data_IF_257328772051
#
_entry.id   IF_257328772051
#
_cell.length_a   1.000
_cell.length_b   1.000
_cell.length_c   1.000
_cell.angle_alpha   90.00
_cell.angle_beta   90.00
_cell.angle_gamma   90.00
#
_symmetry.space_group_name_H-M   'P 1'
#
loop_
_entity.id
_entity.type
_entity.pdbx_description
1 polymer ?
#
# COMPACT_ATOMS: atom_id res chain seq x y z
N UNK A 1 -4.13 -5.91 -14.21
CA UNK A 1 -5.46 -5.25 -13.05
C UNK A 1 -5.79 -4.27 -13.81
N UNK A 2 -7.65 -4.17 -13.72
CA UNK A 2 -8.27 -2.83 -14.59
C UNK A 2 -8.52 -1.50 -13.64
N UNK A 3 -7.16 -1.32 -12.47
CA UNK A 3 -7.49 -0.07 -12.10
C UNK A 3 -8.16 1.17 -12.48
N UNK A 4 -9.36 1.73 -12.01
CA UNK A 4 -9.46 3.01 -13.01
C UNK A 4 -8.63 4.25 -12.04
N UNK A 5 -8.37 3.77 -11.04
CA UNK A 5 -8.07 5.28 -10.20
C UNK A 5 -6.29 5.50 -10.34
N UNK A 6 -5.46 4.44 -10.69
CA UNK A 6 -4.51 4.12 -11.18
C UNK A 6 -4.25 4.51 -12.54
N UNK A 7 -3.12 5.94 -12.96
CA UNK A 7 -2.76 6.17 -13.96
C UNK A 7 -1.10 5.30 -14.02
N UNK A 8 -0.64 4.65 -13.40
CA UNK A 8 0.53 3.59 -13.72
C UNK A 8 -0.11 2.31 -14.41
N UNK A 9 -1.03 1.94 -14.17
CA UNK A 9 -1.60 0.44 -14.83
C UNK A 9 -1.54 0.67 -16.40
N UNK A 10 -0.63 -0.44 -16.95
CA UNK A 10 -0.51 -0.82 -18.26
C UNK A 10 -1.18 -2.26 -18.60
N UNK A 11 -1.40 -2.09 -20.03
CA UNK A 11 -1.20 -3.75 -20.61
C UNK A 11 -0.46 -4.30 -21.01
N UNK A 12 -0.29 -5.58 -21.04
CA UNK A 12 0.75 -6.32 -21.88
C UNK A 12 1.57 -5.76 -22.91
N UNK A 13 0.08 -5.05 -23.65
CA UNK A 13 0.87 -4.85 -25.13
C UNK A 13 0.80 -3.17 -25.45
N UNK A 14 0.64 -2.65 -23.89
CA UNK A 14 1.02 -1.06 -24.10
C UNK A 14 2.70 -1.01 -24.32
N UNK A 15 3.10 0.02 -25.40
CA UNK A 15 4.86 0.41 -25.47
C UNK A 15 5.75 1.00 -24.24
N UNK A 16 5.05 0.83 -23.60
CA UNK A 16 5.68 1.30 -22.20
C UNK A 16 5.51 0.42 -20.99
N UNK A 17 4.77 -0.59 -21.36
CA UNK A 17 4.88 -1.81 -20.27
C UNK A 17 6.40 -2.33 -20.17
N UNK A 18 6.58 -2.53 -18.92
CA UNK A 18 8.21 -2.96 -18.61
C UNK A 18 7.82 -4.15 -17.28
N UNK A 19 9.16 -4.68 -17.56
CA UNK A 19 9.15 -5.46 -16.03
C UNK A 19 10.58 -4.81 -16.18
N UNK A 20 10.98 -4.42 -14.67
CA UNK A 20 12.60 -3.80 -14.11
C UNK A 20 13.16 -5.03 -14.00
N UNK A 21 14.35 -4.94 -14.71
CA UNK A 21 15.55 -5.72 -14.86
C UNK A 21 16.33 -5.70 -13.61
N UNK A 22 17.34 -6.67 -13.09
CA UNK A 22 17.99 -7.45 -12.33
C UNK A 22 19.12 -5.69 -12.18
N UNK A 23 19.12 -5.36 -13.37
CA UNK A 23 20.59 -4.10 -13.65
C UNK A 23 19.70 -2.86 -12.73
N UNK A 24 18.13 -2.77 -13.65
CA UNK A 24 17.92 -1.43 -12.87
C UNK A 24 17.40 -1.85 -11.43
N UNK A 25 17.27 -2.52 -10.75
CA UNK A 25 17.31 -3.15 -9.10
C UNK A 25 18.08 -2.31 -8.64
N UNK A 26 19.47 -3.47 -8.82
CA UNK A 26 21.04 -2.96 -8.67
C UNK A 26 21.31 -1.18 -8.39
N UNK A 27 21.21 -0.90 -9.50
CA UNK A 27 21.14 0.76 -9.58
C UNK A 27 20.68 1.84 -8.51
N UNK A 28 18.81 0.94 -8.70
CA UNK A 28 18.27 1.70 -7.71
C UNK A 28 18.61 1.34 -5.94
N UNK A 29 18.81 0.21 -5.56
CA UNK A 29 19.62 -0.30 -4.41
C UNK A 29 20.52 0.04 -4.10
N UNK A 30 21.75 0.47 -4.86
CA UNK A 30 23.07 1.42 -4.78
C UNK A 30 22.51 2.51 -4.40
N UNK A 31 21.72 3.31 -4.80
CA UNK A 31 21.43 5.12 -4.82
C UNK A 31 20.73 4.79 -3.46
N UNK A 32 19.46 3.98 -3.26
CA UNK A 32 18.72 3.67 -1.67
C UNK A 32 19.77 3.19 -0.86
N UNK A 33 21.05 2.71 -0.82
CA UNK A 33 21.38 2.06 0.59
C UNK A 33 23.06 3.79 -0.07
N UNK A 34 23.16 4.51 -0.89
CA UNK A 34 23.99 5.69 -0.89
C UNK A 34 23.54 7.23 0.00
N UNK A 35 22.22 7.25 0.46
CA UNK A 35 21.26 7.67 1.04
C UNK A 35 20.61 7.57 2.06
N UNK A 36 20.89 6.22 2.52
CA UNK A 36 20.83 5.77 3.99
C UNK A 36 19.57 5.19 4.15
N UNK A 37 18.81 4.60 2.93
CA UNK A 37 17.54 3.82 3.14
C UNK A 37 18.13 2.25 2.91
N UNK A 38 17.18 1.23 3.45
CA UNK A 38 17.73 0.09 3.62
C UNK A 38 15.96 -1.26 3.20
N UNK A 39 15.36 -0.17 2.38
CA UNK A 39 14.08 -0.88 2.03
C UNK A 39 13.56 -0.58 0.77
N UNK A 40 12.91 -1.53 0.21
CA UNK A 40 12.02 -1.26 -0.97
C UNK A 40 10.69 -1.46 -0.73
N UNK A 41 9.88 -0.91 -1.33
CA UNK A 41 8.51 -0.95 -1.54
C UNK A 41 8.20 -1.58 -3.51
N UNK A 42 8.09 -2.91 -3.24
CA UNK A 42 7.79 -3.37 -4.71
C UNK A 42 6.73 -4.04 -5.00
N UNK A 43 6.11 -2.93 -5.43
CA UNK A 43 4.65 -3.25 -5.96
C UNK A 43 4.35 -3.61 -7.51
N UNK A 44 3.71 -4.18 -7.79
CA UNK A 44 3.67 -4.18 -9.73
C UNK A 44 2.13 -4.78 -10.18
N UNK A 45 1.77 -4.91 -11.30
CA UNK A 45 0.70 -5.16 -12.03
C UNK A 45 0.36 -6.79 -12.05
N UNK A 46 -0.72 -7.56 -12.00
CA UNK A 46 -0.34 -8.98 -12.38
C UNK A 46 -0.38 -9.21 -13.68
N UNK A 47 0.94 -9.45 -13.65
CA UNK A 47 1.60 -9.96 -15.11
C UNK A 47 1.19 -11.15 -15.40
N UNK A 48 0.46 -11.75 -16.50
CA UNK A 48 0.13 -13.00 -16.87
C UNK A 48 0.90 -13.81 -16.91
N UNK A 49 2.16 -13.12 -17.23
CA UNK A 49 3.92 -14.29 -17.59
C UNK A 49 4.56 -14.53 -16.69
N UNK A 50 4.16 -13.72 -15.08
CA UNK A 50 4.58 -13.86 -14.20
C UNK A 50 4.36 -14.54 -13.28
N UNK A 51 5.07 -15.61 -12.68
CA UNK A 51 4.19 -16.80 -11.73
C UNK A 51 4.77 -16.53 -10.54
N UNK A 52 4.94 -17.42 -9.65
CA UNK A 52 5.38 -17.54 -8.04
C UNK A 52 7.23 -17.49 -8.61
N UNK A 53 7.70 -18.60 -9.22
CA UNK A 53 8.76 -18.72 -9.50
C UNK A 53 9.79 -17.38 -9.82
N UNK A 54 9.02 -16.53 -10.64
CA UNK A 54 9.52 -15.33 -10.95
C UNK A 54 9.56 -14.75 -9.72
N UNK A 55 8.96 -13.85 -8.54
CA UNK A 55 9.44 -13.95 -6.89
C UNK A 55 10.00 -14.08 -6.47
N UNK A 56 9.69 -15.49 -6.17
CA UNK A 56 10.90 -16.40 -5.39
C UNK A 56 12.65 -16.01 -6.03
N UNK A 57 12.34 -16.04 -7.30
CA UNK A 57 13.84 -15.96 -7.72
C UNK A 57 14.33 -14.47 -7.73
N UNK A 58 13.08 -13.99 -7.92
CA UNK A 58 14.06 -12.65 -7.75
C UNK A 58 14.26 -11.98 -6.28
N UNK A 59 13.20 -12.19 -5.34
CA UNK A 59 13.51 -11.85 -3.83
C UNK A 59 15.19 -12.75 -3.60
N UNK A 60 15.19 -14.16 -3.85
CA UNK A 60 16.47 -15.07 -3.33
C UNK A 60 17.85 -13.93 -4.26
N UNK A 61 17.87 -13.55 -5.41
CA UNK A 61 18.79 -12.92 -5.81
C UNK A 61 18.98 -11.36 -5.55
N UNK A 62 17.53 -10.74 -5.12
CA UNK A 62 17.93 -9.59 -3.89
C UNK A 62 19.06 -9.58 -2.92
N UNK A 63 18.18 -11.05 -2.37
CA UNK A 63 19.18 -11.26 -1.03
C UNK A 63 20.67 -11.47 -1.13
N UNK A 64 20.61 -12.51 -2.02
CA UNK A 64 22.12 -12.88 -1.90
C UNK A 64 22.97 -11.35 -2.56
N UNK A 65 22.63 -10.44 -3.52
CA UNK A 65 23.07 -8.92 -3.96
C UNK A 65 23.51 -8.24 -2.47
N UNK A 66 21.93 -8.29 -1.75
CA UNK A 66 22.03 -7.17 -0.55
C UNK A 66 21.65 -7.90 0.76
N UNK A 67 22.46 -8.86 1.41
CA UNK A 67 21.57 -8.95 2.14
C UNK A 67 20.62 -9.09 3.91
N UNK A 68 20.91 -7.06 3.88
CA UNK A 68 20.70 -6.09 4.55
C UNK A 68 18.99 -5.79 4.15
N UNK A 69 19.01 -5.54 2.74
CA UNK A 69 18.22 -5.32 1.82
C UNK A 69 16.74 -5.58 2.62
N UNK A 70 15.74 -5.03 2.75
CA UNK A 70 14.27 -4.96 3.55
C UNK A 70 13.13 -5.32 2.08
N UNK A 71 12.63 -6.50 2.19
CA UNK A 71 11.56 -6.76 1.00
C UNK A 71 10.59 -6.17 1.47
N UNK A 72 9.78 -5.36 1.51
CA UNK A 72 8.03 -4.78 1.20
C UNK A 72 7.64 -4.90 0.13
N UNK A 73 7.48 -6.06 -0.34
CA UNK A 73 6.81 -6.48 -1.67
C UNK A 73 5.55 -7.29 -2.13
N UNK A 74 4.90 -7.20 -3.10
CA UNK A 74 3.62 -7.72 -3.44
C UNK A 74 2.28 -7.05 -1.84
N UNK A 75 1.02 -6.85 -2.78
CA UNK A 75 0.18 -6.48 -1.96
C UNK A 75 -0.74 -8.16 -2.11
N UNK A 76 -1.70 -7.96 -0.99
CA UNK A 76 -3.01 -8.98 -0.93
C UNK A 76 -3.59 -9.41 -2.54
N UNK A 77 -3.85 -8.43 -3.62
CA UNK A 77 -4.42 -8.47 -4.86
C UNK A 77 -3.31 -9.56 -5.97
N UNK A 78 -2.19 -9.62 -5.65
CA UNK A 78 -0.80 -10.11 -6.25
C UNK A 78 -0.68 -11.46 -5.41
N UNK A 79 -0.90 -11.55 -4.18
CA UNK A 79 -0.80 -12.98 -4.02
C UNK A 79 -2.10 -13.91 -3.79
N UNK A 80 -3.36 -13.27 -4.11
CA UNK A 80 -4.90 -13.80 -4.57
C UNK A 80 -4.05 -13.90 -6.16
N UNK A 81 -3.70 -13.32 -6.90
CA UNK A 81 -2.98 -13.41 -8.57
C UNK A 81 -2.48 -14.78 -8.42
N UNK A 82 -1.58 -14.99 -8.13
CA UNK A 82 -0.48 -15.73 -7.70
C UNK A 82 -0.71 -17.48 -7.32
N UNK A 83 -1.79 -17.53 -6.03
CA UNK A 83 -2.60 -18.40 -5.64
C UNK A 83 -3.51 -19.38 -6.59
N UNK A 84 -4.27 -18.37 -7.84
CA UNK A 84 -4.86 -18.89 -8.49
C UNK A 84 -4.50 -19.29 -9.95
N UNK A 85 -3.31 -18.36 -9.84
CA UNK A 85 -2.29 -18.64 -11.53
C UNK A 85 -1.96 -20.28 -10.72
N UNK A 86 -1.53 -20.64 -9.81
CA UNK A 86 -0.67 -21.39 -9.49
C UNK A 86 -1.54 -22.67 -8.83
N UNK A 87 -2.72 -22.67 -8.36
CA UNK A 87 -3.46 -23.27 -7.56
C UNK A 87 -3.38 -23.67 -6.35
N UNK A 88 -2.50 -22.62 -5.67
CA UNK A 88 -2.10 -22.82 -4.54
C UNK A 88 -2.99 -21.86 -3.48
N UNK A 89 -2.95 -22.32 -2.08
CA UNK A 89 -3.76 -21.55 -0.74
C UNK A 89 -2.68 -20.58 -0.07
N UNK A 90 -3.20 -20.05 -0.31
CA UNK A 90 -2.54 -18.07 0.06
C UNK A 90 -1.09 -18.49 1.15
N UNK A 91 -1.66 -19.37 1.95
CA UNK A 91 -0.11 -19.68 2.80
C UNK A 91 0.72 -19.78 2.29
N UNK A 92 1.06 -21.33 1.15
CA UNK A 92 1.55 -21.77 0.48
C UNK A 92 2.73 -20.75 -0.55
N UNK A 93 1.94 -19.68 -1.01
CA UNK A 93 2.48 -18.94 -1.35
C UNK A 93 3.10 -18.20 -0.93
N UNK A 94 2.42 -17.49 0.53
CA UNK A 94 3.41 -16.83 1.20
C UNK A 94 4.78 -17.45 1.48
N UNK A 95 4.85 -18.87 2.12
CA UNK A 95 5.49 -19.59 2.71
C UNK A 95 7.41 -19.26 1.88
N UNK A 96 6.39 -19.79 0.58
CA UNK A 96 7.41 -19.61 -0.39
C UNK A 96 8.22 -18.27 -0.95
N UNK A 97 7.36 -17.00 -0.80
CA UNK A 97 7.51 -15.37 -0.45
C UNK A 97 8.56 -14.99 0.37
N UNK A 98 8.43 -15.76 1.68
CA UNK A 98 9.31 -15.59 2.83
C UNK A 98 10.60 -16.87 2.97
N UNK A 99 10.67 -17.62 2.46
CA UNK A 99 11.89 -18.65 2.16
C UNK A 99 12.65 -17.98 1.09
N UNK A 100 12.06 -17.06 0.45
CA UNK A 100 12.72 -16.28 -0.47
C UNK A 100 13.31 -15.20 -0.44
N UNK A 101 13.01 -14.52 1.22
CA UNK A 101 13.33 -13.37 1.71
C UNK A 101 11.92 -11.85 1.65
N UNK A 102 10.69 -12.93 1.38
CA UNK A 102 9.95 -11.55 1.83
C UNK A 102 10.17 -11.02 3.01
N UNK A 103 10.10 -10.04 3.69
CA UNK A 103 10.15 -9.15 4.66
C UNK A 103 8.76 -8.64 5.70
N UNK A 104 8.07 -8.18 4.62
CA UNK A 104 6.92 -7.60 4.96
C UNK A 104 5.46 -7.76 3.78
N UNK A 105 4.51 -7.62 4.19
CA UNK A 105 3.56 -7.65 3.35
C UNK A 105 2.60 -5.81 2.76
N UNK A 106 2.90 -4.96 2.25
CA UNK A 106 2.04 -3.93 2.24
C UNK A 106 0.03 -3.87 1.96
N UNK A 107 -0.05 -3.39 2.56
CA UNK A 107 -1.93 -3.28 2.93
C UNK A 107 -2.22 -2.87 1.19
N UNK A 108 -1.64 -2.80 0.57
CA UNK A 108 -2.07 -2.32 -0.80
C UNK A 108 -3.30 -2.61 -1.22
N UNK A 109 -4.44 -2.56 -2.08
CA UNK A 109 -5.27 -2.95 -2.99
C UNK A 109 -6.53 -2.78 -1.75
N UNK A 110 -6.15 -2.37 -0.84
CA UNK A 110 -7.75 -2.30 0.15
C UNK A 110 -8.53 -1.56 -0.36
N UNK A 111 -8.12 -0.45 -0.65
CA UNK A 111 -8.88 1.09 -1.42
C UNK A 111 -10.18 0.84 -0.64
N UNK A 112 -11.53 1.02 -0.44
CA UNK A 112 -12.06 0.41 0.47
C UNK A 112 -12.67 -1.40 0.53
N UNK A 113 -13.33 -1.40 1.56
CA UNK A 113 -13.01 -3.10 1.85
C UNK A 113 -14.90 -3.05 1.46
N UNK A 114 -15.03 -2.76 0.80
CA UNK A 114 -16.77 -2.44 0.66
C UNK A 114 -16.75 -3.47 -1.29
N UNK A 115 -17.25 -4.55 -1.55
CA UNK A 115 -17.24 -4.87 -2.86
C UNK A 115 -17.84 -4.18 -3.96
N UNK A 116 -18.89 -3.55 -3.09
CA UNK A 116 -19.58 -2.95 -4.33
C UNK A 116 -18.57 -1.44 -4.58
N UNK A 117 -17.56 -0.87 -3.45
CA UNK A 117 -16.69 -0.20 -4.14
C UNK A 117 -16.02 -0.66 -5.54
N UNK A 118 -15.40 -2.01 -4.65
CA UNK A 118 -14.34 -2.71 -5.73
C UNK A 118 -14.81 -3.06 -6.90
N UNK A 119 -16.19 -3.45 -7.06
CA UNK A 119 -16.40 -3.24 -8.12
C UNK A 119 -16.06 -2.03 -9.14
N UNK A 120 -16.39 -0.59 -8.90
CA UNK A 120 -16.66 0.32 -9.36
C UNK A 120 -14.85 0.99 -10.01
N UNK A 121 -14.22 0.39 -8.51
CA UNK A 121 -12.94 1.23 -8.69
C UNK A 121 -11.25 0.80 -9.67
N UNK A 122 -11.72 -1.05 -8.48
CA UNK A 122 -10.86 -2.18 -9.61
C UNK A 122 -11.31 -3.29 -9.72
N UNK A 123 -12.29 -3.48 -10.88
CA UNK A 123 -13.10 -4.76 -10.80
C UNK A 123 -12.12 -6.07 -11.14
N UNK A 124 -10.65 -6.19 -11.58
CA UNK A 124 -10.36 -7.36 -11.35
C UNK A 124 -8.93 -7.37 -10.67
N UNK A 125 -9.17 -6.92 -9.40
CA UNK A 125 -8.91 -6.78 -7.90
C UNK A 125 -9.66 -7.74 -7.22
N UNK A 126 -8.84 -8.33 -6.25
CA UNK A 126 -9.12 -9.23 -4.98
C UNK A 126 -10.40 -8.47 -4.28
N UNK A 127 -11.46 -9.66 -4.21
CA UNK A 127 -12.79 -9.16 -3.42
C UNK A 127 -12.40 -8.44 -1.83
N UNK A 128 -13.01 -8.24 -1.06
CA UNK A 128 -12.81 -7.95 0.15
C UNK A 128 -12.38 -9.31 1.27
N UNK A 129 -13.16 -10.26 0.85
CA UNK A 129 -12.68 -11.03 1.56
C UNK A 129 -11.94 -12.04 1.58
N UNK A 130 -11.49 -12.11 -0.22
CA UNK A 130 -10.27 -12.27 -0.03
C UNK A 130 -8.78 -11.37 -0.15
N UNK A 131 -9.00 -10.35 0.37
CA UNK A 131 -8.09 -9.39 0.91
C UNK A 131 -8.08 -9.94 2.19
N UNK A 132 -8.74 -9.96 3.10
CA UNK A 132 -8.84 -10.04 4.77
C UNK A 132 -8.21 -11.40 4.26
N UNK A 133 -8.50 -12.31 3.61
CA UNK A 133 -7.97 -13.85 3.66
C UNK A 133 -6.70 -13.93 3.26
N UNK A 134 -5.83 -13.22 2.62
CA UNK A 134 -4.84 -13.32 2.51
C UNK A 134 -3.79 -12.42 3.54
N UNK A 135 -4.18 -11.25 4.23
CA UNK A 135 -3.80 -10.34 5.72
C UNK A 135 -3.87 -11.82 6.60
N UNK A 136 -4.84 -12.33 6.89
CA UNK A 136 -5.31 -13.35 7.44
C UNK A 136 -3.77 -14.24 8.13
N UNK A 137 -3.77 -15.02 6.74
CA UNK A 137 -2.61 -15.78 6.49
C UNK A 137 -1.27 -15.28 6.68
N UNK A 138 -1.00 -14.01 6.72
CA UNK A 138 0.22 -13.03 6.92
C UNK A 138 0.48 -12.98 8.13
N UNK A 139 -0.54 -12.54 9.08
CA UNK A 139 -1.05 -12.72 10.18
C UNK A 139 -0.68 -13.59 10.82
N UNK A 140 -0.98 -14.82 10.75
CA UNK A 140 -0.97 -16.20 11.66
C UNK A 140 0.37 -16.84 11.55
N UNK A 141 1.59 -16.22 10.00
CA UNK A 141 2.77 -16.10 9.94
C UNK A 141 3.70 -15.32 10.47
N UNK A 142 3.17 -14.96 11.62
CA UNK A 142 3.78 -13.32 11.97
C UNK A 142 4.81 -12.32 10.79
N UNK A 143 4.17 -12.59 10.03
CA UNK A 143 4.53 -11.34 8.52
C UNK A 143 3.97 -9.94 8.99
N UNK A 144 4.73 -8.92 9.46
CA UNK A 144 4.33 -7.42 9.44
C UNK A 144 3.60 -7.53 8.14
N UNK A 145 2.38 -6.44 8.44
CA UNK A 145 1.72 -5.86 7.70
C UNK A 145 1.16 -4.26 7.92
N UNK A 146 1.00 -3.65 6.60
CA UNK A 146 -0.25 -2.37 6.58
C UNK A 146 -1.12 -2.48 6.69
N UNK A 147 -2.16 -1.58 6.61
CA UNK A 147 -3.34 -1.84 6.07
C UNK A 147 -3.52 -0.20 5.29
N UNK A 148 -4.13 -0.17 4.90
CA UNK A 148 -4.71 1.10 3.71
C UNK A 148 -6.10 1.55 3.33
N UNK A 149 -6.38 2.75 3.42
CA UNK A 149 -7.75 3.09 2.95
C UNK A 149 -7.42 3.93 2.15
N UNK A 150 -8.15 3.77 0.54
CA UNK A 150 -8.51 5.15 -0.26
C UNK A 150 -9.28 5.64 -0.06
N UNK A 151 -9.71 7.13 -0.04
CA UNK A 151 -11.01 7.12 0.14
C UNK A 151 -11.48 8.70 -0.71
N UNK A 152 -12.47 9.22 -0.58
CA UNK A 152 -13.11 10.48 -1.32
C UNK A 152 -13.44 10.11 -2.81
N UNK A 153 -13.50 9.05 -3.58
CA UNK A 153 -13.97 8.97 -4.22
C UNK A 153 -15.74 8.15 -4.69
N UNK A 154 -15.97 7.59 -4.35
CA UNK A 154 -17.51 6.41 -4.81
C UNK A 154 -18.24 5.83 -3.21
N UNK A 155 -17.03 6.09 -2.29
CA UNK A 155 -17.61 5.46 -0.94
C UNK A 155 -18.75 6.04 -0.05
N UNK A 156 -19.36 6.15 0.56
CA UNK A 156 -19.87 6.36 1.64
C UNK A 156 -19.27 6.47 3.21
N UNK A 157 -19.72 7.31 3.77
CA UNK A 157 -18.90 7.27 5.45
C UNK A 157 -19.54 5.79 5.94
N UNK A 158 -20.39 5.55 5.73
CA UNK A 158 -20.90 4.09 6.86
C UNK A 158 -19.22 3.18 6.20
N UNK A 159 -19.18 2.64 4.45
CA UNK A 159 -18.19 1.90 4.01
C UNK A 159 -17.23 2.45 4.33
N UNK A 160 -16.68 3.98 4.66
CA UNK A 160 -15.36 4.25 5.65
C UNK A 160 -15.62 3.34 7.13
N UNK A 161 -16.42 3.54 7.69
CA UNK A 161 -16.61 2.82 9.19
C UNK A 161 -16.57 1.55 9.10
N UNK A 162 -17.33 0.60 7.93
CA UNK A 162 -17.42 -0.53 7.67
C UNK A 162 -15.57 -1.03 7.65
N UNK A 163 -15.04 -0.47 6.86
CA UNK A 163 -13.39 -0.81 6.52
C UNK A 163 -12.54 -0.30 7.75
N UNK A 164 -13.17 0.11 8.98
CA UNK A 164 -12.24 0.17 10.27
C UNK A 164 -12.77 -0.32 10.76
N UNK A 165 -13.86 -0.85 11.19
CA UNK A 165 -13.99 -2.36 11.49
C UNK A 165 -13.66 -3.48 11.35
N UNK A 166 -13.25 -3.90 10.10
CA UNK A 166 -12.80 -5.12 9.26
C UNK A 166 -11.65 -5.37 9.59
N UNK A 167 -10.89 -4.02 9.20
CA UNK A 167 -9.32 -3.64 9.80
C UNK A 167 -9.06 -4.17 11.45
N UNK A 168 -9.90 -3.14 12.26
CA UNK A 168 -9.71 -3.88 13.68
C UNK A 168 -9.81 -5.17 14.31
N UNK A 169 -11.45 -6.15 13.78
CA UNK A 169 -11.66 -7.22 13.85
C UNK A 169 -10.45 -8.11 13.53
N UNK A 170 -9.68 -7.93 12.06
CA UNK A 170 -8.72 -8.81 11.90
C UNK A 170 -7.57 -8.80 12.98
N UNK A 171 -7.37 -7.60 12.89
CA UNK A 171 -6.22 -7.64 14.16
C UNK A 171 -6.45 -7.92 15.21
N UNK A 172 -7.81 -7.89 16.04
CA UNK A 172 -7.95 -8.56 17.28
C UNK A 172 -7.49 -10.05 17.29
N UNK A 173 -8.11 -10.53 15.80
CA UNK A 173 -7.67 -12.43 15.89
C UNK A 173 -6.38 -12.65 15.49
N UNK A 174 -5.29 -11.76 15.38
CA UNK A 174 -4.35 -12.40 14.96
C UNK A 174 -3.54 -12.96 16.18
N UNK A 175 -2.97 -13.99 16.10
CA UNK A 175 -2.39 -14.67 17.43
C UNK A 175 -1.01 -13.84 17.87
N UNK A 176 -1.45 -14.28 19.43
CA UNK A 176 -0.83 -12.99 20.11
C UNK A 176 0.94 -13.21 20.25
N UNK A 177 0.58 -12.03 20.59
CA UNK A 177 2.52 -11.59 19.63
C UNK A 177 2.83 -11.41 18.45
N UNK A 178 1.85 -11.82 17.74
CA UNK A 178 2.43 -11.52 16.26
C UNK A 178 2.25 -9.84 15.78
N UNK A 179 2.30 -9.39 14.84
CA UNK A 179 3.02 -7.92 14.52
C UNK A 179 1.22 -7.73 14.01
N UNK A 180 1.19 -8.43 13.33
CA UNK A 180 -0.34 -8.14 12.49
C UNK A 180 -0.01 -7.15 11.75
N UNK A 181 -0.95 -5.34 11.43
CA UNK A 181 -1.10 -4.83 10.81
C UNK A 181 0.03 -3.72 12.09
N UNK A 182 1.20 -3.29 11.26
CA UNK A 182 2.00 -2.15 12.44
C UNK A 182 1.40 -0.75 11.92
N UNK A 183 0.72 -0.66 10.67
CA UNK A 183 0.10 0.64 10.57
C UNK A 183 -1.39 1.09 9.78
N UNK A 184 -1.48 2.00 9.76
CA UNK A 184 -2.81 1.88 9.17
C UNK A 184 -2.39 3.54 8.33
N UNK A 185 -2.75 3.39 6.99
CA UNK A 185 -2.33 4.59 6.15
C UNK A 185 -3.40 4.90 5.35
N UNK A 186 -4.65 5.88 5.16
CA UNK A 186 -5.84 6.59 5.15
C UNK A 186 -5.17 7.59 3.97
N UNK A 187 -5.30 7.36 2.43
CA UNK A 187 -5.18 8.44 1.92
C UNK A 187 -6.18 8.97 0.86
N UNK A 188 -6.23 10.20 0.39
CA UNK A 188 -7.39 10.69 -0.48
C UNK A 188 -7.13 10.43 -1.71
N UNK A 189 -8.10 9.90 -2.52
CA UNK A 189 -7.61 9.65 -3.94
C UNK A 189 -7.61 10.82 -4.77
N UNK A 190 -6.47 10.61 -5.97
CA UNK A 190 -6.02 11.54 -6.67
C UNK A 190 -6.76 11.26 -7.77
N UNK A 191 -7.21 12.52 -8.43
CA UNK A 191 -8.54 12.18 -9.94
C UNK A 191 -7.62 12.51 -10.90
N UNK A 192 -6.56 13.38 -10.96
CA UNK A 192 -6.12 13.83 -12.15
C UNK A 192 -5.46 12.74 -13.13
N UNK A 193 -5.80 12.95 -14.26
CA UNK A 193 -5.86 12.06 -16.11
C UNK A 193 -6.09 10.48 -15.45
N UNK A 194 -7.27 10.33 -14.52
CA UNK A 194 -7.59 8.97 -13.89
C UNK A 194 -8.56 8.68 -14.64
N UNK A 195 -8.65 7.21 -15.13
CA UNK A 195 -9.94 6.76 -16.38
C UNK A 195 -11.81 7.29 -14.85
N UNK A 196 -11.49 6.46 -13.83
CA UNK A 196 -12.39 7.41 -13.43
C UNK A 196 -13.08 8.45 -13.10
N UNK A 197 -12.04 9.86 -12.98
CA UNK A 197 -12.47 11.24 -13.75
C UNK A 197 -12.71 11.52 -14.95
N UNK A 198 -12.21 10.54 -16.03
CA UNK A 198 -12.26 11.03 -17.10
C UNK A 198 -13.14 10.07 -18.11
N UNK A 199 -13.59 9.29 -17.39
CA UNK A 199 -14.81 8.46 -18.41
C UNK A 199 -15.85 8.28 -17.30
N UNK A 200 -15.91 8.14 -16.23
CA UNK A 200 -16.98 8.14 -15.40
C UNK A 200 -17.39 9.02 -14.51
N UNK A 201 -16.51 10.74 -14.90
CA UNK A 201 -16.91 11.33 -13.78
C UNK A 201 -17.08 11.80 -12.59
N UNK A 202 -16.27 10.64 -11.67
CA UNK A 202 -15.23 10.62 -10.60
C UNK A 202 -14.74 11.57 -10.18
N UNK A 203 -14.98 12.49 -9.29
CA UNK A 203 -13.75 13.20 -8.99
C UNK A 203 -13.42 13.08 -7.57
N UNK A 204 -12.24 13.55 -6.81
CA UNK A 204 -11.62 13.54 -5.39
C UNK A 204 -12.95 14.49 -4.87
N UNK A 205 -13.34 13.98 -3.57
CA UNK A 205 -14.34 14.62 -2.79
C UNK A 205 -13.35 14.96 -1.73
N UNK A 206 -11.98 15.59 -1.73
CA UNK A 206 -11.22 15.20 -0.63
C UNK A 206 -11.47 17.17 -0.05
N UNK A 207 -11.66 17.12 1.69
CA UNK A 207 -11.36 18.32 2.02
C UNK A 207 -10.28 18.24 2.89
N UNK A 208 -10.01 19.19 3.37
CA UNK A 208 -8.52 18.86 4.78
C UNK A 208 -9.22 19.04 6.05
N UNK A 209 -10.60 19.65 6.12
CA UNK A 209 -11.18 18.89 7.49
C UNK A 209 -11.70 17.41 7.35
N UNK A 210 -11.54 17.07 6.04
CA UNK A 210 -12.28 15.36 6.01
C UNK A 210 -11.23 14.41 6.43
N UNK A 211 -9.94 14.92 6.19
CA UNK A 211 -9.07 14.13 6.10
C UNK A 211 -8.74 14.11 7.37
N UNK A 212 -8.66 15.02 8.65
CA UNK A 212 -8.25 15.44 9.99
C UNK A 212 -9.03 14.73 10.48
N UNK A 213 -10.36 14.89 10.12
CA UNK A 213 -11.56 14.03 11.11
C UNK A 213 -11.77 12.35 10.95
N UNK A 214 -11.05 11.84 9.74
CA UNK A 214 -10.92 10.63 9.31
C UNK A 214 -9.56 10.04 10.24
N UNK A 215 -8.44 10.99 10.17
CA UNK A 215 -7.74 10.54 11.29
C UNK A 215 -8.07 10.50 12.52
N UNK A 216 -8.66 11.82 12.93
CA UNK A 216 -9.24 11.66 14.67
C UNK A 216 -10.03 10.21 14.73
N UNK A 217 -10.85 10.06 13.86
CA UNK A 217 -12.07 8.78 13.89
C UNK A 217 -10.93 7.29 13.72
N UNK A 218 -10.08 7.41 12.81
CA UNK A 218 -9.35 6.53 12.59
C UNK A 218 -8.50 5.96 14.17
N UNK A 219 -7.85 6.67 14.84
CA UNK A 219 -7.23 7.00 15.88
C UNK A 219 -8.08 5.92 17.03
N UNK A 220 -9.29 6.89 16.79
CA UNK A 220 -9.87 5.89 18.11
C UNK A 220 -10.63 4.78 17.88
N UNK A 221 -11.01 4.12 16.51
CA UNK A 221 -11.69 3.00 16.06
C UNK A 221 -10.09 1.89 16.11
N UNK A 222 -9.42 2.90 15.19
CA UNK A 222 -8.24 1.55 15.67
C UNK A 222 -6.87 1.21 16.29
N UNK A 223 -7.52 1.22 17.95
CA UNK A 223 -6.83 1.36 19.09
C UNK A 223 -5.71 0.15 19.08
N UNK A 224 -5.76 -0.51 18.46
CA UNK A 224 -5.23 -2.02 18.52
C UNK A 224 -4.07 -1.94 16.92
N UNK A 225 -4.09 -0.85 16.31
CA UNK A 225 -3.14 -0.64 15.59
C UNK A 225 -2.05 0.37 15.84
N UNK A 226 -0.80 -0.05 16.20
CA UNK A 226 -0.08 1.49 16.62
C UNK A 226 0.34 2.55 15.94
N UNK A 227 0.38 2.47 15.09
CA UNK A 227 1.31 3.85 13.61
C UNK A 227 -0.26 4.11 13.02
N UNK A 228 -0.46 5.32 13.15
CA UNK A 228 -1.67 5.61 11.94
C UNK A 228 -0.93 6.98 10.91
N UNK A 229 -0.57 6.53 10.10
CA UNK A 229 0.53 7.63 9.00
C UNK A 229 -0.39 8.51 8.43
N UNK A 230 -0.67 9.73 8.57
CA UNK A 230 -0.82 10.61 7.63
C UNK A 230 -0.07 10.68 6.07
N UNK A 231 -0.96 10.28 5.50
CA UNK A 231 -0.27 10.74 4.00
C UNK A 231 0.27 12.03 3.64
N UNK A 232 1.21 12.38 3.88
CA UNK A 232 2.05 13.60 3.58
C UNK A 232 2.60 14.12 2.55
N UNK A 233 2.54 13.08 0.95
CA UNK A 233 2.79 13.23 -0.01
C UNK A 233 1.36 13.63 -0.91
N UNK A 234 0.31 13.40 0.02
CA UNK A 234 -1.18 13.32 -0.68
C UNK A 234 -1.83 14.20 0.16
N UNK A 235 -1.48 14.81 0.96
CA UNK A 235 -2.04 16.10 1.99
C UNK A 235 -1.62 16.83 1.85
N UNK A 236 0.09 17.27 1.74
CA UNK A 236 0.72 18.45 2.16
C UNK A 236 1.06 18.71 3.04
N UNK A 237 2.34 19.76 3.64
CA UNK A 237 2.69 20.06 5.23
C UNK A 237 1.46 20.13 6.19
N UNK A 238 0.73 21.34 6.00
CA UNK A 238 -0.25 21.99 6.72
C UNK A 238 -0.91 20.69 7.28
N UNK A 239 -1.49 20.24 6.14
CA UNK A 239 -2.52 18.88 6.83
C UNK A 239 -2.03 17.80 7.36
N UNK A 240 -0.68 17.92 7.32
CA UNK A 240 0.14 16.74 7.73
C UNK A 240 0.28 16.77 9.24
N UNK A 241 0.83 18.04 9.69
CA UNK A 241 0.91 18.60 10.79
C UNK A 241 -0.16 18.74 11.43
N UNK A 242 -1.51 19.27 11.36
CA UNK A 242 -2.67 19.31 11.80
C UNK A 242 -3.14 17.78 12.31
N UNK A 243 -2.88 16.77 11.41
CA UNK A 243 -2.92 15.05 11.42
C UNK A 243 -1.95 14.94 12.59
N UNK A 244 -1.10 15.19 12.67
CA UNK A 244 -0.59 15.06 14.24
C UNK A 244 -1.22 15.43 15.11
N UNK A 245 -1.78 16.13 15.21
CA UNK A 245 -2.75 16.70 16.23
C UNK A 245 -3.74 15.98 16.25
N UNK A 246 -4.31 15.48 15.17
CA UNK A 246 -5.83 14.88 15.40
C UNK A 246 -5.33 13.22 15.55
N UNK A 247 -3.88 12.48 15.84
CA UNK A 247 -3.94 11.21 16.09
C UNK A 247 -2.97 10.82 15.74
N UNK A 248 -2.37 10.66 14.09
CA UNK A 248 -1.39 10.54 13.58
C UNK A 248 0.00 10.45 14.06
N UNK A 249 0.72 9.54 14.22
CA UNK A 249 1.77 9.14 14.91
C UNK A 249 3.01 9.23 14.00
N UNK A 250 2.73 9.10 12.49
CA UNK A 250 3.57 8.54 11.95
C UNK A 250 3.62 9.64 10.14
N UNK A 251 4.52 9.92 9.43
CA UNK A 251 4.40 10.78 8.60
C UNK A 251 4.78 9.98 7.42
N UNK A 252 5.24 8.75 7.42
CA UNK A 252 5.65 7.36 6.27
C UNK A 252 7.49 7.97 6.06
N UNK A 253 7.43 7.22 5.07
CA UNK A 253 9.28 7.28 4.80
C UNK A 253 9.63 8.07 3.59
N UNK A 254 10.56 8.40 3.43
CA UNK A 254 11.01 9.20 2.33
C UNK A 254 11.62 8.28 1.20
N UNK A 255 10.66 8.55 -0.15
CA UNK A 255 10.62 7.56 -1.37
C UNK A 255 11.23 8.25 -2.17
N UNK A 256 12.99 7.73 -2.70
CA UNK A 256 13.34 8.36 -3.97
C UNK A 256 12.70 8.17 -5.25
N UNK A 257 11.81 7.12 -5.39
CA UNK A 257 10.82 7.11 -6.58
C UNK A 257 9.56 6.38 -5.73
N UNK A 258 8.67 7.62 -6.76
CA UNK A 258 7.27 7.83 -6.18
C UNK A 258 6.35 7.70 -7.61
N UNK A 259 5.95 6.44 -8.12
CA UNK A 259 5.61 6.77 -9.57
C UNK A 259 3.81 6.82 -9.50
N UNK A 260 3.39 6.57 -8.13
CA UNK A 260 1.45 6.35 -8.59
C UNK A 260 0.67 7.43 -7.90
N UNK A 261 1.34 8.10 -6.75
CA UNK A 261 0.63 9.48 -6.79
C UNK A 261 0.85 10.78 -7.45
N UNK A 262 2.29 10.86 -7.75
CA UNK A 262 2.83 11.71 -8.82
C UNK A 262 1.86 11.45 -10.28
N UNK A 263 1.98 10.36 -10.99
CA UNK A 263 1.33 10.20 -11.88
C UNK A 263 -0.18 10.86 -11.93
N UNK A 264 -0.44 10.90 -10.78
CA UNK A 264 -2.35 11.71 -10.61
C UNK A 264 -2.11 12.86 -9.87
N UNK A 265 -0.78 13.86 -10.25
CA UNK A 265 -1.38 14.84 -9.94
C UNK A 265 -0.62 15.70 -8.46
N UNK A 266 0.01 14.51 -7.73
CA UNK A 266 0.34 15.04 -6.32
C UNK A 266 2.28 15.38 -6.34
N UNK A 267 2.43 16.65 -6.15
CA UNK A 267 3.79 17.84 -6.57
C UNK A 267 4.42 17.29 -5.32
N UNK A 268 4.19 16.84 -4.25
CA UNK A 268 4.41 17.18 -2.82
C UNK A 268 6.02 15.60 -2.85
N UNK A 269 6.91 16.41 -2.54
CA UNK A 269 8.24 15.95 -2.66
C UNK A 269 8.88 16.38 -0.91
N UNK A 270 9.44 15.33 -0.15
CA UNK A 270 9.87 15.84 0.83
C UNK A 270 11.24 15.46 1.25
N UNK A 271 12.33 15.72 1.55
CA UNK A 271 13.74 15.05 2.28
C UNK A 271 13.82 14.53 3.48
N UNK A 272 14.81 14.06 3.62
CA UNK A 272 14.52 13.16 5.21
C UNK A 272 14.98 14.89 6.59
N UNK A 273 15.34 15.52 5.84
CA UNK A 273 15.18 17.01 6.56
C UNK A 273 14.31 17.95 6.63
N UNK A 274 13.44 17.75 5.51
CA UNK A 274 12.18 18.33 5.28
C UNK A 274 10.93 17.62 6.50
N UNK A 275 11.23 16.44 6.65
CA UNK A 275 10.20 15.38 7.22
C UNK A 275 10.23 16.02 8.58
N UNK A 276 11.74 15.82 8.83
CA UNK A 276 12.39 16.40 10.49
C UNK A 276 11.96 17.40 10.86
N UNK A 277 11.11 18.30 9.93
CA UNK A 277 11.60 20.35 10.18
C UNK A 277 9.63 20.06 10.26
N UNK A 278 8.99 19.35 9.31
CA UNK A 278 7.69 19.09 9.63
C UNK A 278 7.23 18.56 11.25
N UNK A 279 7.82 17.58 11.43
CA UNK A 279 8.02 16.93 12.66
C UNK A 279 8.04 17.48 14.07
N UNK A 280 9.47 18.78 14.22
CA UNK A 280 9.76 19.77 14.86
C UNK A 280 8.34 20.60 14.85
N UNK A 281 8.10 21.30 14.07
CA UNK A 281 7.24 22.31 13.16
C UNK A 281 5.82 21.82 14.28
N UNK A 282 5.16 20.67 14.33
CA UNK A 282 3.76 19.99 15.02
C UNK A 282 4.18 19.83 16.58
N UNK A 283 5.40 19.87 17.18
CA UNK A 283 5.71 19.99 18.48
C UNK A 283 6.55 18.53 18.86
#
# INVERSE_FOLDING_TARGET
SRCKFCNFCRRKDDPDAYVTTIGDYKRKIDELYSLGGDQILLQGGMNPDLGLDFYTGLFTRLKELYPSLKLHALGPPEIVYLSKKEKLPYGTVLERLLEAGLDSLPGAGAEILSDRVRKIVSPAKATTDEWLGVMREAHRMNLPTSATMMYGHVETTTERIEHLVRLRELQEKRPEGSYGFIAFIPWPFQDEGTLLAGRHGIKSSYTAPDYIRLIAVSRIMLNNITNLQSSLLTVGKEVAILSLHAGANDLGSIMIEENVVSSAGSDNRFDAEEIQAVIKEAG
#
